data_IF_422882955389
#
_entry.id   IF_422882955389
#
_cell.length_a   1.000
_cell.length_b   1.000
_cell.length_c   1.000
_cell.angle_alpha   90.00
_cell.angle_beta   90.00
_cell.angle_gamma   90.00
#
_symmetry.space_group_name_H-M   'P 1'
#
loop_
_entity.id
_entity.type
_entity.pdbx_description
1 polymer ?
#
# COMPACT_ATOMS: atom_id res chain seq x y z
N UNK A 1 -0.50 22.70 -17.47
CA UNK A 1 -1.52 22.53 -17.04
C UNK A 1 -1.10 21.15 -15.77
N UNK A 2 -1.21 21.87 -14.09
CA UNK A 2 -0.46 21.11 -12.91
C UNK A 2 -1.28 19.43 -13.28
N UNK A 3 -0.47 18.40 -12.95
CA UNK A 3 -0.75 17.03 -13.03
C UNK A 3 -1.60 17.25 -11.63
N UNK A 4 -2.76 16.36 -11.93
CA UNK A 4 -3.28 16.07 -11.10
C UNK A 4 -2.83 14.75 -10.31
N UNK A 5 -2.54 15.07 -8.84
CA UNK A 5 -1.48 13.78 -8.08
C UNK A 5 -2.28 12.49 -7.55
N UNK A 6 -2.85 12.48 -8.06
CA UNK A 6 -4.41 11.09 -8.08
C UNK A 6 -4.27 10.34 -9.00
N UNK A 7 -3.15 10.24 -9.59
CA UNK A 7 -2.90 8.80 -11.04
C UNK A 7 -2.68 7.57 -10.04
N UNK A 8 -3.30 6.32 -10.48
CA UNK A 8 -2.84 4.90 -10.05
C UNK A 8 -1.36 4.85 -10.51
N UNK A 9 -0.15 4.53 -10.26
CA UNK A 9 1.21 3.87 -10.63
C UNK A 9 1.05 2.82 -10.71
N UNK A 10 0.49 1.92 -11.71
CA UNK A 10 1.28 0.28 -11.97
C UNK A 10 2.54 0.29 -12.51
N UNK A 11 4.15 -0.04 -12.02
CA UNK A 11 5.02 0.13 -12.84
C UNK A 11 4.53 -1.03 -13.97
N UNK A 12 4.96 -0.28 -15.57
CA UNK A 12 4.90 -1.36 -16.40
C UNK A 12 3.59 -1.26 -17.17
N UNK A 13 3.41 -0.12 -17.74
CA UNK A 13 2.26 -0.09 -18.95
C UNK A 13 3.24 -0.25 -19.99
N UNK A 14 4.68 -0.92 -20.54
CA UNK A 14 5.47 -0.99 -21.65
C UNK A 14 5.51 -2.34 -22.02
N UNK A 15 4.32 -2.21 -23.36
CA UNK A 15 4.31 -3.99 -24.23
C UNK A 15 4.26 -5.16 -23.21
N UNK A 16 3.20 -5.71 -23.62
CA UNK A 16 2.66 -6.54 -23.61
C UNK A 16 2.20 -7.78 -22.23
N UNK A 17 0.95 -7.94 -21.47
CA UNK A 17 0.10 -8.30 -21.09
C UNK A 17 0.50 -8.10 -19.59
N UNK A 18 -0.59 -7.64 -18.66
CA UNK A 18 -0.99 -7.61 -17.47
C UNK A 18 -2.48 -7.59 -17.29
N UNK A 19 -3.33 -8.45 -17.50
CA UNK A 19 -4.73 -8.66 -17.83
C UNK A 19 -5.38 -8.73 -16.61
N UNK A 20 -4.24 -8.57 -15.34
CA UNK A 20 -5.31 -8.53 -14.15
C UNK A 20 -4.46 -8.63 -13.11
N UNK A 21 -5.06 -7.90 -12.16
CA UNK A 21 -4.59 -7.43 -11.04
C UNK A 21 -4.05 -8.11 -10.10
N UNK A 22 -4.09 -7.99 -8.86
CA UNK A 22 -3.20 -8.60 -7.50
C UNK A 22 -3.44 -10.05 -7.65
N UNK A 23 -2.42 -11.23 -7.83
CA UNK A 23 -2.88 -12.70 -7.80
C UNK A 23 -1.48 -13.68 -6.60
N UNK A 24 -2.04 -14.39 -6.02
CA UNK A 24 -0.73 -14.98 -5.26
C UNK A 24 0.50 -15.44 -5.57
N UNK A 25 1.17 -14.79 -4.59
CA UNK A 25 2.85 -14.93 -4.95
C UNK A 25 3.06 -13.62 -5.49
N UNK A 26 1.96 -12.96 -6.15
CA UNK A 26 2.71 -11.47 -6.00
C UNK A 26 3.52 -10.78 -5.38
N UNK A 27 4.69 -10.33 -5.96
CA UNK A 27 5.26 -9.36 -4.74
C UNK A 27 5.36 -7.84 -5.29
N UNK A 28 4.28 -6.77 -4.32
CA UNK A 28 4.66 -5.34 -4.97
C UNK A 28 5.25 -4.77 -3.84
N UNK A 29 6.86 -4.41 -4.15
CA UNK A 29 7.83 -3.69 -3.23
C UNK A 29 7.83 -2.26 -4.00
N UNK A 30 7.62 -0.91 -2.90
CA UNK A 30 7.80 0.11 -3.03
C UNK A 30 9.02 0.79 -2.19
N UNK A 31 9.83 1.55 -3.34
CA UNK A 31 11.19 2.18 -2.56
C UNK A 31 10.25 3.93 -2.68
N UNK A 32 10.51 4.38 -1.48
CA UNK A 32 10.61 5.84 -1.06
C UNK A 32 11.46 6.51 -0.02
N UNK A 33 11.28 7.61 0.24
CA UNK A 33 11.66 8.60 1.10
C UNK A 33 10.39 9.72 1.99
N UNK A 34 10.18 8.83 3.36
CA UNK A 34 9.19 9.30 4.05
C UNK A 34 10.00 11.49 4.14
N UNK A 35 9.01 11.89 4.10
CA UNK A 35 9.25 13.74 3.84
C UNK A 35 9.35 13.92 5.30
N UNK A 36 10.76 14.76 6.00
CA UNK A 36 11.03 15.03 6.94
C UNK A 36 9.82 15.83 7.88
N UNK A 37 8.75 16.34 7.74
CA UNK A 37 7.76 16.95 8.29
C UNK A 37 6.52 15.65 8.44
N UNK A 38 6.48 14.78 8.15
CA UNK A 38 5.45 13.87 7.81
C UNK A 38 4.35 13.49 8.73
N UNK A 39 3.25 13.34 8.22
CA UNK A 39 2.10 13.21 9.51
C UNK A 39 1.54 12.04 8.77
N UNK A 40 1.75 11.75 7.70
CA UNK A 40 0.88 10.11 7.58
C UNK A 40 1.37 10.28 6.11
N UNK A 41 1.82 8.43 5.83
CA UNK A 41 1.16 8.38 3.66
C UNK A 41 0.37 7.32 3.96
N UNK A 42 -0.26 7.21 2.66
CA UNK A 42 -0.96 6.47 2.79
C UNK A 42 -0.51 5.31 1.19
N UNK A 43 -1.05 3.64 1.19
CA UNK A 43 -0.71 2.99 -0.04
C UNK A 43 -2.10 2.48 -0.05
N UNK A 44 -3.12 2.23 -0.98
CA UNK A 44 -4.01 1.93 -1.13
C UNK A 44 -4.13 0.95 -2.51
N UNK A 45 -4.88 -0.31 -2.34
CA UNK A 45 -4.66 -1.56 -3.27
C UNK A 45 -6.18 -1.21 -3.72
N UNK A 46 -6.75 -1.00 -5.00
CA UNK A 46 -7.94 -0.70 -5.38
C UNK A 46 -8.59 -1.79 -6.37
N UNK A 47 -9.75 -1.91 -5.99
CA UNK A 47 -10.75 -2.40 -6.96
C UNK A 47 -11.79 -1.55 -7.72
N UNK A 48 -11.72 -0.80 -8.68
CA UNK A 48 -12.43 -0.01 -9.32
C UNK A 48 -12.64 1.28 -8.22
N UNK A 49 -13.54 1.78 -7.61
CA UNK A 49 -13.41 2.92 -6.07
C UNK A 49 -13.45 2.36 -5.26
N UNK A 50 -13.56 0.74 -4.51
CA UNK A 50 -13.45 -0.15 -3.47
C UNK A 50 -11.85 -0.20 -3.17
N UNK A 51 -11.44 0.02 -1.82
CA UNK A 51 -10.11 -0.15 -1.41
C UNK A 51 -10.31 -1.42 -0.74
N UNK A 52 -9.70 -2.46 -1.45
CA UNK A 52 -9.14 -3.73 -0.90
C UNK A 52 -8.05 -3.51 0.08
N UNK A 53 -7.14 -2.91 0.21
CA UNK A 53 -6.25 -2.57 1.28
C UNK A 53 -5.74 -0.79 1.38
N UNK A 54 -6.26 -0.55 2.46
CA UNK A 54 -5.65 0.69 2.82
C UNK A 54 -4.75 0.32 3.59
N UNK A 55 -3.71 1.06 3.74
CA UNK A 55 -2.36 0.80 4.68
C UNK A 55 -1.81 2.05 4.95
N UNK A 56 -2.18 2.65 5.91
CA UNK A 56 -1.65 4.03 6.26
C UNK A 56 -0.88 4.64 7.96
N UNK A 57 0.51 4.50 7.43
CA UNK A 57 1.03 4.74 8.65
C UNK A 57 1.29 6.63 9.16
N UNK A 58 1.08 6.31 10.32
CA UNK A 58 0.66 7.64 10.68
C UNK A 58 1.69 8.21 12.38
N UNK A 59 2.41 9.27 12.04
CA UNK A 59 3.41 9.49 12.35
C UNK A 59 3.20 10.61 13.88
N UNK A 60 2.09 10.82 13.85
CA UNK A 60 1.58 11.29 15.85
C UNK A 60 2.61 10.97 16.67
N UNK A 61 1.93 11.70 17.64
CA UNK A 61 2.59 11.43 19.11
C UNK A 61 2.73 9.35 19.23
N UNK A 62 1.44 8.92 19.17
CA UNK A 62 0.98 8.14 19.42
C UNK A 62 1.14 7.23 17.27
N UNK A 63 2.58 6.74 17.49
CA UNK A 63 2.57 6.38 16.27
C UNK A 63 2.26 4.83 15.83
N UNK A 64 1.51 4.63 14.74
CA UNK A 64 0.60 3.55 14.79
C UNK A 64 0.14 3.49 13.22
N UNK A 65 0.30 2.16 12.78
CA UNK A 65 -0.30 1.87 11.15
C UNK A 65 -1.59 1.26 11.11
N UNK A 66 -2.49 2.10 10.73
CA UNK A 66 -3.95 1.58 10.51
C UNK A 66 -3.91 1.50 9.20
N UNK A 67 -4.92 -0.11 9.09
CA UNK A 67 -5.10 -0.91 8.16
C UNK A 67 -7.08 -1.29 7.96
N UNK A 68 -7.49 -0.97 6.72
CA UNK A 68 -8.40 -1.12 6.40
C UNK A 68 -8.86 -1.23 5.11
N UNK A 69 -9.99 -1.93 4.41
CA UNK A 69 -10.78 -2.06 3.98
C UNK A 69 -12.07 -0.67 3.35
N UNK A 70 -12.35 -0.21 2.18
CA UNK A 70 -13.27 0.60 2.13
C UNK A 70 -14.44 -0.18 0.67
N UNK A 71 -15.51 -0.49 1.34
CA UNK A 71 -16.18 -0.96 0.05
C UNK A 71 -17.70 -0.51 -0.38
N UNK A 72 -18.14 -0.30 -1.20
CA UNK A 72 -19.31 0.42 -1.57
C UNK A 72 -18.96 1.74 -0.50
N UNK A 73 -17.85 2.60 -0.40
CA UNK A 73 -18.11 3.92 -0.11
C UNK A 73 -17.73 3.68 1.52
N UNK A 74 -17.88 2.62 2.32
CA UNK A 74 -17.84 2.48 3.89
C UNK A 74 -17.02 1.81 3.98
N UNK A 75 -15.86 2.73 5.34
CA UNK A 75 -15.16 1.77 5.66
C UNK A 75 -15.37 0.58 6.66
N UNK A 76 -14.83 -0.04 6.75
CA UNK A 76 -14.58 -1.29 7.99
C UNK A 76 -14.31 -1.05 8.64
N UNK A 77 -13.89 -2.14 9.69
CA UNK A 77 -12.95 -2.17 11.06
C UNK A 77 -12.09 -1.78 10.85
N UNK A 78 -10.99 -0.88 11.44
CA UNK A 78 -9.42 -0.49 11.74
C UNK A 78 -9.00 -1.78 12.03
N UNK A 79 -7.82 -2.09 11.89
CA UNK A 79 -6.97 -2.89 12.42
C UNK A 79 -5.91 -1.76 12.72
N UNK A 80 -5.14 -2.04 13.72
CA UNK A 80 -4.30 -1.28 14.10
C UNK A 80 -3.08 -2.12 14.88
N UNK A 81 -2.95 -3.27 14.39
CA UNK A 81 -1.59 -4.34 15.17
C UNK A 81 -0.43 -3.70 14.23
N UNK A 82 0.72 -2.95 15.73
CA UNK A 82 1.77 -3.13 15.49
C UNK A 82 2.69 -3.59 16.70
N UNK A 83 3.73 -4.01 16.22
CA UNK A 83 4.95 -4.58 17.42
C UNK A 83 5.66 -3.38 17.61
N UNK A 84 6.01 -2.52 16.13
CA UNK A 84 7.00 -1.56 16.43
C UNK A 84 6.37 -0.97 15.38
N UNK A 85 6.51 0.55 15.36
CA UNK A 85 6.43 1.74 14.32
C UNK A 85 7.96 1.46 13.18
N UNK A 86 7.99 1.34 11.81
CA UNK A 86 9.04 0.93 11.44
C UNK A 86 9.53 2.04 10.76
N UNK A 87 8.85 3.53 10.43
CA UNK A 87 9.14 4.38 9.28
C UNK A 87 9.64 5.45 10.29
N UNK A 88 10.76 6.25 10.19
CA UNK A 88 11.45 7.40 10.51
C UNK A 88 11.44 8.42 9.37
N UNK A 89 10.94 9.59 9.79
CA UNK A 89 10.40 11.18 9.14
C UNK A 89 12.42 11.31 8.44
N UNK A 90 12.25 11.57 7.15
CA UNK A 90 13.53 11.85 5.97
C UNK A 90 14.82 10.45 5.70
N UNK A 91 13.96 9.51 6.11
CA UNK A 91 14.85 8.33 5.97
C UNK A 91 14.17 7.80 4.92
N UNK A 92 14.65 7.10 4.03
CA UNK A 92 14.35 6.10 2.72
C UNK A 92 13.71 4.33 3.48
N UNK A 93 12.71 3.99 2.63
CA UNK A 93 12.40 2.50 3.10
C UNK A 93 12.13 1.82 1.99
N UNK A 94 11.82 1.02 2.53
CA UNK A 94 11.34 -0.41 1.24
C UNK A 94 10.43 -1.44 1.91
N UNK A 95 9.07 -1.28 1.14
CA UNK A 95 7.39 -1.26 1.73
C UNK A 95 7.67 -2.89 0.73
N UNK A 96 7.59 -4.02 1.31
CA UNK A 96 7.23 -5.04 0.36
C UNK A 96 5.48 -5.64 1.40
N UNK A 97 4.81 -5.96 -0.14
CA UNK A 97 3.05 -6.35 -0.06
C UNK A 97 3.21 -7.45 -0.92
N UNK A 98 3.40 -8.48 0.24
CA UNK A 98 3.36 -10.10 -0.55
C UNK A 98 1.85 -10.19 -0.32
N UNK A 99 1.24 -10.51 -1.69
CA UNK A 99 0.20 -11.19 -1.64
C UNK A 99 0.42 -12.34 -1.49
N UNK A 100 -0.93 -13.26 -1.04
CA UNK A 100 -1.42 -14.62 -0.57
C UNK A 100 -2.59 -14.96 -1.15
N UNK A 101 -2.37 -16.49 -0.86
CA UNK A 101 -4.00 -16.76 -0.93
C UNK A 101 -5.09 -16.30 -0.21
N UNK A 102 -4.69 -15.82 1.16
CA UNK A 102 -5.30 -15.17 1.86
C UNK A 102 -5.40 -14.63 2.39
N UNK A 103 -4.39 -13.53 2.26
CA UNK A 103 -3.65 -12.32 3.32
C UNK A 103 -2.87 -11.62 2.58
N UNK A 104 -2.96 -10.41 2.54
CA UNK A 104 -1.62 -9.37 2.12
C UNK A 104 -0.52 -9.46 2.96
N UNK A 105 0.39 -9.66 3.25
CA UNK A 105 1.77 -9.74 3.93
C UNK A 105 3.06 -8.12 3.96
N UNK A 106 2.54 -7.95 5.17
CA UNK A 106 3.81 -6.39 4.63
C UNK A 106 4.98 -6.41 5.56
N UNK A 107 6.11 -6.44 4.83
CA UNK A 107 7.12 -6.56 5.37
C UNK A 107 8.32 -4.78 5.03
N UNK A 108 8.33 -4.41 6.03
CA UNK A 108 8.82 -2.88 6.07
C UNK A 108 10.69 -2.97 6.21
N UNK A 109 11.80 -2.81 5.39
CA UNK A 109 12.98 -2.98 5.50
C UNK A 109 13.85 -4.28 5.68
N UNK A 110 13.13 -5.37 4.93
CA UNK A 110 13.05 -6.59 5.68
C UNK A 110 12.64 -7.38 7.18
N UNK A 111 11.75 -6.98 7.87
CA UNK A 111 11.41 -7.29 8.64
C UNK A 111 9.50 -7.16 8.48
N UNK A 112 9.24 -8.19 8.90
CA UNK A 112 7.59 -8.63 8.83
C UNK A 112 7.17 -7.36 9.83
N UNK A 113 6.12 -6.82 9.54
CA UNK A 113 5.20 -5.83 10.16
C UNK A 113 4.09 -6.33 10.73
N UNK A 114 3.07 -6.75 9.86
CA UNK A 114 1.72 -7.01 9.82
C UNK A 114 1.47 -8.27 8.62
N UNK A 115 0.09 -8.72 8.69
CA UNK A 115 -0.65 -9.57 8.14
C UNK A 115 -2.06 -9.23 8.05
N UNK A 116 -2.73 -8.76 6.74
CA UNK A 116 -4.01 -8.17 6.46
C UNK A 116 -4.84 -9.06 6.03
N UNK A 117 -5.80 -9.67 6.41
CA UNK A 117 -6.91 -10.80 5.73
C UNK A 117 -7.48 -10.23 4.64
N UNK A 118 -7.80 -10.63 3.31
CA UNK A 118 -8.47 -10.17 1.84
C UNK A 118 -9.92 -10.10 3.04
N UNK A 119 -10.64 -8.84 2.56
CA UNK A 119 -11.41 -8.58 2.63
C UNK A 119 -12.51 -8.17 1.21
N UNK A 120 -11.79 -7.87 -0.28
CA UNK A 120 -12.28 -8.26 -1.13
C UNK A 120 -11.49 -9.64 -1.37
N UNK A 121 -11.82 -10.34 -1.79
CA UNK A 121 -11.33 -11.95 -2.40
C UNK A 121 -11.43 -11.96 -4.21
N UNK A 122 -11.98 -11.57 -4.68
CA UNK A 122 -11.73 -11.08 -6.13
C UNK A 122 -10.27 -10.17 -6.59
N UNK A 123 -9.19 -11.22 -6.01
CA UNK A 123 -7.80 -10.28 -6.41
C UNK A 123 -7.45 -9.74 -7.54
N UNK A 124 -8.20 -10.38 -8.85
CA UNK A 124 -7.96 -9.95 -10.08
C UNK A 124 -8.61 -8.67 -10.52
N UNK A 125 -9.41 -8.08 -9.85
CA UNK A 125 -10.30 -7.11 -10.12
C UNK A 125 -9.41 -5.98 -9.49
N UNK A 126 -8.17 -6.20 -8.67
CA UNK A 126 -7.40 -5.17 -7.72
C UNK A 126 -6.26 -4.38 -9.10
N UNK A 127 -6.84 -3.90 -9.30
CA UNK A 127 -5.75 -3.24 -10.89
C UNK A 127 -5.76 -2.00 -10.34
N UNK A 128 -5.42 -1.22 -9.36
CA UNK A 128 -4.82 0.29 -9.10
C UNK A 128 -4.08 0.17 -7.85
N UNK A 129 -2.90 0.85 -7.68
CA UNK A 129 -2.59 1.16 -7.02
C UNK A 129 -1.97 2.49 -6.33
N UNK A 130 -2.45 3.65 -5.69
CA UNK A 130 -2.70 4.21 -5.41
C UNK A 130 -1.19 4.88 -3.88
N UNK A 131 -0.90 5.84 -4.18
CA UNK A 131 0.55 6.03 -3.26
C UNK A 131 0.43 7.45 -3.02
N UNK A 132 0.31 7.76 -1.64
CA UNK A 132 -0.17 9.52 -1.93
C UNK A 132 0.56 9.83 -0.43
N UNK A 133 0.30 11.24 -0.03
CA UNK A 133 0.64 12.18 0.95
C UNK A 133 2.20 12.39 1.55
N UNK A 134 2.56 12.42 2.47
CA UNK A 134 4.27 12.53 2.94
C UNK A 134 5.20 11.30 2.75
N UNK A 135 5.15 11.10 1.43
CA UNK A 135 6.41 10.00 0.79
C UNK A 135 6.30 10.78 -0.41
N UNK A 136 8.20 10.64 -0.53
CA UNK A 136 9.01 10.95 -2.04
C UNK A 136 8.98 9.29 -2.84
N UNK A 137 7.97 8.85 -3.80
CA UNK A 137 8.02 7.55 -4.34
C UNK A 137 9.63 7.32 -5.18
N UNK A 138 10.54 6.34 -5.04
CA UNK A 138 11.50 6.08 -6.02
C UNK A 138 11.44 5.44 -6.55
N UNK A 139 10.93 3.88 -6.78
CA UNK A 139 10.27 3.17 -7.54
C UNK A 139 9.18 2.26 -6.90
N UNK A 140 8.45 2.03 -7.59
CA UNK A 140 7.65 0.85 -7.83
C UNK A 140 7.93 -0.37 -8.48
N UNK A 141 8.10 -1.75 -8.17
CA UNK A 141 8.16 -2.76 -8.58
C UNK A 141 7.41 -4.03 -8.60
N UNK A 142 7.21 -4.92 -9.31
CA UNK A 142 6.05 -6.05 -8.96
C UNK A 142 7.25 -7.57 -9.36
N UNK A 143 6.72 -8.23 -8.51
CA UNK A 143 7.72 -9.58 -8.85
C UNK A 143 6.72 -10.96 -8.73
#
# INVERSE_FOLDING_TARGET
AASNPNQPVWPNSQSGGNDGGVYDRMLIVINGTIESNANIFTVDLCKGQDIALHFSPRFAEKQMVVTNSCIGGKWGQEERELQRFPFVRGQAFKLEILCTSSEYKVTVNGSHLLSYKHRITDLRSITSLGIYKDVKLTSVETK
#
